data_IF_915066403297
#
_entry.id   IF_915066403297
#
_cell.length_a   1.000
_cell.length_b   1.000
_cell.length_c   1.000
_cell.angle_alpha   90.00
_cell.angle_beta   90.00
_cell.angle_gamma   90.00
#
_symmetry.space_group_name_H-M   'P 1'
#
loop_
_entity.id
_entity.type
_entity.pdbx_description
1 polymer ?
#
# COMPACT_ATOMS: atom_id res chain seq x y z
N UNK A 1 31.47 3.74 -16.52
CA UNK A 1 30.86 4.73 -15.96
C UNK A 1 29.40 4.71 -17.16
N UNK A 2 28.37 4.18 -16.44
CA UNK A 2 27.18 4.52 -16.70
C UNK A 2 26.87 5.62 -17.21
N UNK A 3 26.22 6.12 -18.50
CA UNK A 3 26.43 7.25 -19.18
C UNK A 3 24.51 7.52 -18.42
N UNK A 4 23.90 8.91 -17.96
CA UNK A 4 22.41 8.69 -17.55
C UNK A 4 21.65 8.49 -18.68
N UNK A 5 20.87 7.94 -18.97
CA UNK A 5 20.12 7.94 -19.84
C UNK A 5 18.91 9.31 -19.37
N UNK A 6 18.82 10.33 -20.36
CA UNK A 6 17.52 11.40 -20.49
C UNK A 6 16.24 10.12 -20.33
N UNK A 7 15.37 10.12 -19.60
CA UNK A 7 14.66 9.30 -19.18
C UNK A 7 13.22 10.53 -19.51
N UNK A 8 13.29 10.38 -20.73
CA UNK A 8 11.84 10.88 -21.80
C UNK A 8 11.32 10.02 -23.09
N UNK A 9 9.95 9.91 -22.82
CA UNK A 9 9.58 9.11 -23.33
C UNK A 9 8.70 7.98 -22.99
N UNK A 10 7.81 6.64 -24.12
CA UNK A 10 6.86 5.76 -23.37
C UNK A 10 7.57 5.07 -22.58
N UNK A 11 8.71 4.81 -22.22
CA UNK A 11 9.49 3.45 -21.29
C UNK A 11 9.14 4.64 -20.08
N UNK A 12 9.17 5.30 -19.63
CA UNK A 12 8.90 6.33 -18.26
C UNK A 12 7.47 6.29 -18.39
N UNK A 13 6.48 6.26 -19.02
CA UNK A 13 5.01 6.31 -18.78
C UNK A 13 4.93 4.91 -18.33
N UNK A 14 5.26 3.88 -19.19
CA UNK A 14 5.35 2.67 -18.83
C UNK A 14 5.41 2.45 -17.32
N UNK A 15 6.57 2.91 -16.56
CA UNK A 15 7.18 2.41 -15.36
C UNK A 15 6.21 3.10 -14.22
N UNK A 16 5.72 4.37 -14.71
CA UNK A 16 4.61 5.18 -14.03
C UNK A 16 3.35 4.54 -13.78
N UNK A 17 2.58 3.66 -14.81
CA UNK A 17 1.99 2.56 -14.90
C UNK A 17 2.12 1.41 -13.96
N UNK A 18 3.23 0.86 -14.05
CA UNK A 18 3.60 0.00 -12.68
C UNK A 18 4.05 1.02 -11.25
N UNK A 19 4.77 1.20 -11.07
CA UNK A 19 4.87 1.93 -9.68
C UNK A 19 4.25 3.13 -9.24
N UNK A 20 3.09 3.43 -9.63
CA UNK A 20 2.55 4.96 -9.63
C UNK A 20 2.77 5.92 -9.13
N UNK A 21 4.31 5.83 -9.22
CA UNK A 21 4.88 7.30 -8.81
C UNK A 21 5.88 7.70 -10.05
N UNK A 22 5.51 8.86 -10.56
CA UNK A 22 6.45 9.44 -11.82
C UNK A 22 7.76 9.84 -11.15
N UNK A 23 7.99 10.52 -10.45
CA UNK A 23 9.40 11.02 -9.44
C UNK A 23 9.85 9.38 -9.18
N UNK A 24 9.33 8.43 -8.76
CA UNK A 24 10.29 7.62 -8.64
C UNK A 24 10.32 6.82 -9.83
N UNK A 25 9.59 6.89 -11.20
CA UNK A 25 9.90 6.32 -11.91
C UNK A 25 11.00 6.68 -12.96
N UNK A 26 11.31 7.73 -13.01
CA UNK A 26 12.59 8.42 -13.31
C UNK A 26 13.79 8.89 -12.68
N UNK A 27 13.66 8.06 -11.19
CA UNK A 27 15.23 7.83 -10.56
C UNK A 27 15.40 6.46 -10.77
N UNK A 28 14.65 5.45 -10.55
CA UNK A 28 14.65 4.23 -10.99
C UNK A 28 15.55 4.34 -12.35
N UNK A 29 14.95 5.06 -13.52
CA UNK A 29 15.45 4.90 -14.93
C UNK A 29 16.75 5.89 -14.71
N UNK A 30 17.06 6.86 -14.13
CA UNK A 30 18.51 7.73 -14.02
C UNK A 30 19.67 6.53 -13.74
N UNK A 31 19.06 6.16 -12.63
CA UNK A 31 20.19 5.17 -11.85
C UNK A 31 20.20 3.70 -12.65
N UNK A 32 19.19 2.92 -13.25
CA UNK A 32 19.15 1.44 -13.61
C UNK A 32 18.39 1.34 -14.84
N UNK A 33 18.57 2.47 -15.92
CA UNK A 33 18.29 2.40 -17.38
C UNK A 33 19.49 0.86 -17.47
N UNK A 34 18.98 0.11 -18.62
CA UNK A 34 19.42 -0.55 -19.65
C UNK A 34 19.82 -2.04 -18.24
N UNK A 35 18.71 -2.23 -16.96
CA UNK A 35 19.15 -3.17 -15.83
C UNK A 35 17.69 -3.96 -15.94
N UNK A 36 17.60 -5.13 -15.89
CA UNK A 36 16.31 -5.86 -15.45
C UNK A 36 16.13 -6.02 -13.91
N UNK A 37 15.08 -5.31 -13.67
CA UNK A 37 15.14 -4.96 -12.09
C UNK A 37 14.05 -5.55 -11.67
N UNK A 38 13.18 -6.43 -10.75
CA UNK A 38 12.23 -7.03 -10.22
C UNK A 38 11.82 -6.21 -9.23
N UNK A 39 10.63 -5.43 -9.69
CA UNK A 39 9.63 -4.61 -8.70
C UNK A 39 8.74 -5.85 -8.09
N UNK A 40 8.79 -6.26 -6.50
CA UNK A 40 8.21 -6.69 -5.79
C UNK A 40 6.65 -6.27 -5.26
N UNK A 41 5.66 -7.55 -6.04
CA UNK A 41 4.61 -6.32 -5.63
C UNK A 41 3.60 -6.13 -4.40
N UNK A 42 4.54 -6.07 -3.16
CA UNK A 42 4.21 -5.23 -2.17
C UNK A 42 3.17 -5.82 -1.42
N UNK A 43 2.40 -7.34 -1.75
CA UNK A 43 1.07 -7.68 -1.43
C UNK A 43 1.00 -7.91 -0.02
N UNK A 44 2.30 -8.13 1.06
CA UNK A 44 2.25 -8.31 2.00
C UNK A 44 2.13 -7.04 2.34
N UNK A 45 2.88 -5.97 2.47
CA UNK A 45 3.08 -4.41 2.93
C UNK A 45 1.65 -3.55 2.42
N UNK A 46 1.12 -4.43 1.21
CA UNK A 46 -0.29 -3.77 1.02
C UNK A 46 -1.08 -4.15 2.16
N UNK A 47 -1.56 -5.83 2.38
CA UNK A 47 -2.10 -5.89 3.39
C UNK A 47 -2.00 -5.51 4.97
N UNK A 48 -0.81 -5.24 4.97
CA UNK A 48 -0.15 -4.58 6.53
C UNK A 48 -0.72 -3.44 6.29
N UNK A 49 -0.73 -2.35 5.55
CA UNK A 49 -1.35 -1.16 5.44
C UNK A 49 -2.76 -1.14 5.63
N UNK A 50 -3.77 -2.08 5.09
CA UNK A 50 -5.11 -2.11 4.94
C UNK A 50 -5.41 -2.70 6.08
N UNK A 51 -4.33 -3.41 7.15
CA UNK A 51 -5.54 -4.02 8.45
C UNK A 51 -4.72 -2.66 9.55
N UNK A 52 -3.75 -1.77 9.00
CA UNK A 52 -3.63 -0.28 9.98
C UNK A 52 -4.60 0.75 9.74
N UNK A 53 -5.15 0.71 8.28
CA UNK A 53 -6.93 1.19 8.18
C UNK A 53 -7.73 0.94 8.86
N UNK A 54 -8.35 -0.23 8.79
CA UNK A 54 -9.14 -1.21 9.33
C UNK A 54 -8.56 -1.03 11.23
N UNK A 55 -7.76 -1.28 11.94
CA UNK A 55 -7.88 -1.12 13.40
C UNK A 55 -8.05 0.68 13.87
N UNK A 56 -7.54 1.49 12.65
CA UNK A 56 -7.90 2.76 13.13
C UNK A 56 -9.11 3.29 12.84
N UNK A 57 -9.52 2.51 12.40
CA UNK A 57 -11.04 3.15 11.88
C UNK A 57 -11.89 2.43 12.93
N UNK A 58 -11.47 1.15 13.04
CA UNK A 58 -12.39 0.66 14.18
C UNK A 58 -12.41 1.21 15.70
N UNK A 59 -11.29 1.70 15.75
CA UNK A 59 -10.72 2.49 16.83
C UNK A 59 -11.57 3.35 16.97
N UNK A 60 -11.64 4.39 15.67
CA UNK A 60 -12.74 5.74 16.17
C UNK A 60 -13.68 5.38 15.77
N UNK A 61 -14.61 4.37 15.52
CA UNK A 61 -16.05 4.08 15.56
C UNK A 61 -16.28 3.64 17.14
N UNK A 62 -15.56 2.99 17.70
CA UNK A 62 -15.84 2.84 19.60
C UNK A 62 -15.55 3.71 19.78
N UNK A 63 -14.78 5.02 19.44
CA UNK A 63 -14.56 5.92 20.68
C UNK A 63 -15.59 7.36 20.24
N UNK A 64 -16.21 7.27 18.93
CA UNK A 64 -17.71 7.46 18.85
C UNK A 64 -18.48 6.88 19.53
N UNK A 65 -18.60 6.07 20.07
CA UNK A 65 -19.60 5.19 20.73
C UNK A 65 -20.31 3.84 19.58
N UNK A 66 -19.84 3.70 18.56
CA UNK A 66 -20.53 2.83 17.74
C UNK A 66 -20.48 1.16 17.75
N UNK A 67 -21.27 0.17 17.78
CA UNK A 67 -21.38 -1.03 18.21
C UNK A 67 -20.04 -1.86 16.79
N UNK A 68 -19.40 -2.76 17.18
CA UNK A 68 -18.87 -3.59 16.70
C UNK A 68 -19.68 -4.32 15.28
N UNK A 69 -21.25 -4.71 15.75
CA UNK A 69 -22.13 -5.03 14.78
C UNK A 69 -22.06 -3.71 14.13
N UNK A 70 -22.24 -2.69 14.07
CA UNK A 70 -22.83 -1.65 12.89
C UNK A 70 -21.47 -1.49 12.22
N UNK A 71 -20.38 -1.49 12.93
CA UNK A 71 -19.09 -0.84 12.25
C UNK A 71 -18.11 -1.82 11.37
N UNK A 72 -18.44 -3.15 11.49
CA UNK A 72 -17.66 -4.23 10.88
C UNK A 72 -18.33 -4.36 9.18
N UNK A 73 -19.54 -4.47 9.13
CA UNK A 73 -20.33 -3.89 8.00
C UNK A 73 -19.91 -3.16 7.21
N UNK A 74 -19.82 -2.22 7.71
CA UNK A 74 -19.66 -0.87 6.82
C UNK A 74 -17.72 -1.25 6.51
N UNK A 75 -16.96 -1.42 7.45
CA UNK A 75 -15.86 -1.46 6.97
C UNK A 75 -15.79 -2.61 6.07
N UNK A 76 -16.03 -3.75 6.02
CA UNK A 76 -16.88 -5.00 5.13
C UNK A 76 -16.73 -4.24 3.74
N UNK A 77 -17.43 -3.71 3.22
CA UNK A 77 -18.15 -3.13 2.17
C UNK A 77 -17.10 -2.22 1.75
N UNK A 78 -16.36 -0.90 2.74
CA UNK A 78 -15.49 0.12 2.36
C UNK A 78 -13.84 -0.35 1.52
N UNK A 79 -13.57 -1.67 2.17
CA UNK A 79 -12.10 -2.81 1.87
C UNK A 79 -12.72 -3.65 0.93
N UNK A 80 -14.05 -4.14 0.47
CA UNK A 80 -14.40 -4.97 -0.04
C UNK A 80 -13.86 -6.78 0.24
N UNK A 81 -14.09 -6.80 1.95
CA UNK A 81 -13.98 -7.89 2.53
C UNK A 81 -15.24 -8.38 2.88
N UNK A 82 -14.94 -9.75 3.23
CA UNK A 82 -16.55 -10.47 4.31
C UNK A 82 -16.12 -9.72 5.65
N UNK A 83 -17.23 -10.15 6.36
CA UNK A 83 -17.09 -9.56 7.84
C UNK A 83 -16.58 -10.53 8.77
N UNK A 84 -16.04 -11.31 8.28
CA UNK A 84 -15.19 -12.46 8.74
C UNK A 84 -13.98 -12.28 8.64
N UNK A 85 -13.83 -11.69 7.62
CA UNK A 85 -12.07 -11.84 7.06
C UNK A 85 -11.80 -9.75 7.79
N UNK A 86 -13.28 -8.99 8.11
CA UNK A 86 -12.62 -7.95 9.14
C UNK A 86 -12.31 -8.01 10.30
N UNK A 87 -13.60 -8.96 10.89
CA UNK A 87 -12.65 -9.55 12.08
C UNK A 87 -11.47 -10.69 12.24
N UNK A 88 -11.12 -11.02 11.45
CA UNK A 88 -9.64 -12.07 11.65
C UNK A 88 -8.67 -10.63 11.61
N UNK A 89 -8.97 -9.90 11.29
CA UNK A 89 -8.39 -8.56 10.96
C UNK A 89 -7.59 -7.80 12.02
N UNK A 90 -9.47 -7.62 12.84
CA UNK A 90 -9.13 -7.16 14.27
C UNK A 90 -8.91 -8.08 15.43
N UNK A 91 -9.09 -9.14 15.24
CA UNK A 91 -8.51 -9.99 16.12
C UNK A 91 -6.88 -10.42 16.47
N UNK A 92 -6.15 -9.93 15.71
CA UNK A 92 -5.08 -9.77 15.29
C UNK A 92 -4.60 -8.16 15.55
N UNK A 93 -3.22 -7.99 16.63
CA UNK A 93 -2.75 -6.83 16.98
C UNK A 93 -2.37 -5.76 15.28
N UNK A 94 -2.38 -4.86 15.45
CA UNK A 94 -2.51 -3.94 13.89
C UNK A 94 -0.80 -3.59 13.99
N UNK A 95 -0.22 -4.34 12.62
CA UNK A 95 0.68 -4.27 12.48
C UNK A 95 1.67 -2.79 12.80
N UNK A 96 2.71 -2.74 12.91
CA UNK A 96 3.78 -1.71 13.07
C UNK A 96 3.93 -1.41 11.51
N UNK A 97 3.54 -0.64 11.12
CA UNK A 97 4.38 0.08 9.73
C UNK A 97 5.52 0.78 10.68
N UNK A 98 7.31 0.45 10.28
CA UNK A 98 7.90 0.85 10.79
C UNK A 98 8.08 1.74 9.34
N UNK A 99 8.17 3.45 9.91
CA UNK A 99 8.14 4.29 8.94
C UNK A 99 9.65 4.10 8.92
N UNK A 100 10.14 3.52 7.27
CA UNK A 100 11.61 3.63 7.25
C UNK A 100 12.74 4.30 7.44
N UNK A 101 13.84 4.46 8.07
CA UNK A 101 14.74 5.30 8.67
C UNK A 101 14.98 5.03 7.54
N UNK A 102 15.79 7.40 7.56
CA UNK A 102 16.37 7.79 6.29
C UNK A 102 17.36 7.15 5.91
#
# INVERSE_FOLDING_TARGET
MSVPVRASGPAVARLVGKVGCEQLARRLMYFYAGERLYVPRCAAALEALRAVEIHRAAAAARQAGRSTNATVPELARTHGLSDRAVLAILARPAPVLEDGQP
#
